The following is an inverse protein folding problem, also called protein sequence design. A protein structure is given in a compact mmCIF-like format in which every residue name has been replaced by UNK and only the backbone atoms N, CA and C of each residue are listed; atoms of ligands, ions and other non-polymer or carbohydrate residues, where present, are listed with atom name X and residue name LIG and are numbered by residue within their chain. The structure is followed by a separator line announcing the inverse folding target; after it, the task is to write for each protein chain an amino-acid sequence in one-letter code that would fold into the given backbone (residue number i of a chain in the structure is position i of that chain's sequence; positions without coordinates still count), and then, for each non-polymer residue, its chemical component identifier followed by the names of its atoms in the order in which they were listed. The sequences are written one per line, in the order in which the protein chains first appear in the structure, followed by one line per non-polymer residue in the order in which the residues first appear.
data_IF_806260031098
#
_entry.id   IF_806260031098
#
_cell.length_a   1.000
_cell.length_b   1.000
_cell.length_c   1.000
_cell.angle_alpha   90.00
_cell.angle_beta   90.00
_cell.angle_gamma   90.00
#
_symmetry.space_group_name_H-M   'P 1'
#
loop_
_entity.id
_entity.type
_entity.pdbx_description
1 polymer ?
#
# COMPACT_ATOMS: atom_id res chain seq x y z
N UNK A 1 20.29 -34.29 7.48
CA UNK A 1 19.91 -33.41 6.50
C UNK A 1 19.73 -33.98 5.06
N UNK A 2 20.76 -34.62 4.52
CA UNK A 2 20.53 -34.93 3.27
C UNK A 2 19.56 -36.04 2.89
N UNK A 3 19.34 -36.81 4.34
CA UNK A 3 17.83 -38.15 4.06
C UNK A 3 16.35 -37.95 3.57
N UNK A 4 16.24 -36.89 3.67
CA UNK A 4 14.68 -36.14 3.64
C UNK A 4 15.03 -35.00 2.15
N UNK A 5 15.97 -34.13 1.95
CA UNK A 5 15.97 -33.27 1.27
C UNK A 5 16.53 -34.53 -0.46
N UNK A 6 17.59 -35.09 -0.72
CA UNK A 6 17.51 -35.94 -1.51
C UNK A 6 16.58 -36.58 -2.46
N UNK A 7 15.92 -37.54 -1.65
CA UNK A 7 14.95 -37.76 -1.97
C UNK A 7 13.57 -37.23 -1.88
N UNK A 8 13.57 -35.94 -2.05
CA UNK A 8 12.32 -34.92 -1.74
C UNK A 8 12.51 -34.27 -3.61
N UNK A 9 13.65 -33.97 -3.45
CA UNK A 9 13.97 -33.71 -5.06
C UNK A 9 14.76 -34.51 -5.91
N UNK A 10 14.72 -35.44 -5.55
CA UNK A 10 14.77 -36.93 -6.63
C UNK A 10 13.19 -36.86 -7.28
N UNK A 11 12.36 -36.59 -6.42
CA UNK A 11 10.34 -37.04 -6.75
C UNK A 11 10.31 -35.80 -7.31
N UNK A 12 10.98 -34.94 -8.21
CA UNK A 12 10.46 -33.22 -8.76
C UNK A 12 10.33 -32.38 -7.69
N UNK A 13 10.15 -32.27 -6.36
CA UNK A 13 10.44 -31.66 -4.97
C UNK A 13 11.35 -30.08 -5.53
N UNK A 14 10.30 -28.66 -5.08
CA UNK A 14 10.89 -27.73 -5.46
C UNK A 14 11.47 -27.34 -3.85
N UNK A 15 12.91 -26.73 -3.74
CA UNK A 15 13.07 -25.61 -2.99
C UNK A 15 13.03 -24.52 -3.33
N UNK A 16 12.55 -23.26 -2.61
CA UNK A 16 12.47 -22.10 -2.71
C UNK A 16 12.49 -21.31 -1.59
N UNK A 17 14.26 -20.52 -1.50
CA UNK A 17 14.42 -20.34 -0.82
C UNK A 17 14.64 -18.56 -0.77
N UNK A 18 14.34 -17.63 0.30
CA UNK A 18 15.00 -16.74 0.32
C UNK A 18 15.44 -16.18 1.10
N UNK A 19 16.57 -15.22 0.35
CA UNK A 19 17.88 -14.77 0.92
C UNK A 19 18.83 -14.48 2.73
N UNK A 20 19.31 -15.75 2.34
CA UNK A 20 19.89 -15.44 4.16
C UNK A 20 21.12 -15.26 3.67
N UNK A 21 21.70 -14.31 4.57
CA UNK A 21 22.94 -13.53 4.13
C UNK A 21 22.74 -12.02 4.38
N UNK A 22 23.85 -10.96 4.28
CA UNK A 22 23.38 -9.74 4.21
C UNK A 22 22.21 -8.92 3.51
N UNK A 23 21.80 -9.80 2.60
CA UNK A 23 20.52 -9.23 1.63
C UNK A 23 19.60 -9.37 3.11
N UNK A 24 19.46 -9.93 3.87
CA UNK A 24 18.20 -9.72 5.00
C UNK A 24 18.22 -8.73 5.62
N UNK A 25 19.60 -7.45 5.78
CA UNK A 25 19.48 -6.05 5.89
C UNK A 25 19.04 -5.39 4.83
N UNK A 26 19.56 -5.45 3.47
CA UNK A 26 18.61 -4.83 2.67
C UNK A 26 17.31 -4.85 2.26
N UNK A 27 16.69 -6.33 2.70
CA UNK A 27 15.25 -6.62 2.73
C UNK A 27 15.23 -5.88 4.01
N UNK A 28 15.33 -5.86 5.08
CA UNK A 28 14.94 -5.20 6.02
C UNK A 28 14.65 -3.47 6.21
N UNK A 29 15.64 -3.23 5.27
CA UNK A 29 15.55 -1.46 5.08
C UNK A 29 14.30 -1.40 3.79
N UNK A 30 14.36 -2.24 2.38
CA UNK A 30 12.82 -2.22 1.82
C UNK A 30 12.29 -2.43 2.01
N UNK A 31 11.82 -2.94 3.38
CA UNK A 31 10.63 -2.80 3.75
C UNK A 31 10.55 -1.73 5.13
N UNK A 32 11.21 -0.86 5.06
CA UNK A 32 11.39 0.17 6.30
C UNK A 32 11.52 0.01 7.64
N UNK A 33 11.69 -1.30 8.00
CA UNK A 33 11.85 -1.94 8.78
C UNK A 33 13.42 -1.33 9.44
N UNK A 34 14.29 -0.80 9.04
CA UNK A 34 15.91 -0.40 9.15
C UNK A 34 16.09 0.89 8.35
N UNK A 35 17.21 1.35 8.99
CA UNK A 35 17.63 2.72 8.60
C UNK A 35 18.72 2.39 7.55
N UNK A 36 19.46 3.25 6.35
CA UNK A 36 20.46 2.90 5.89
C UNK A 36 19.70 2.64 3.99
N UNK A 37 21.10 3.10 3.12
CA UNK A 37 21.11 2.88 1.91
C UNK A 37 22.37 1.86 1.17
N UNK A 38 22.70 1.16 0.73
CA UNK A 38 23.49 0.55 -0.35
C UNK A 38 23.62 -0.08 -1.70
N UNK A 39 24.54 -0.07 -2.73
CA UNK A 39 23.67 -0.32 -3.92
C UNK A 39 23.80 -1.47 -3.97
N UNK A 40 23.31 -2.45 -3.40
CA UNK A 40 22.36 -4.20 -3.21
C UNK A 40 21.32 -3.94 -3.13
N UNK A 41 20.10 -2.99 -2.40
CA UNK A 41 18.92 -3.06 -2.40
C UNK A 41 17.97 -2.21 -3.94
N UNK A 42 17.90 -3.18 -3.81
CA UNK A 42 16.68 -3.35 -5.20
C UNK A 42 15.82 -2.61 -5.44
N UNK A 43 14.85 -2.13 -4.11
CA UNK A 43 13.98 -1.06 -3.78
C UNK A 43 13.18 -0.13 -4.60
N UNK A 44 12.96 0.06 -5.33
CA UNK A 44 12.33 1.29 -6.17
C UNK A 44 13.23 1.06 -7.56
N UNK A 45 14.19 0.10 -7.73
CA UNK A 45 14.80 -0.11 -8.90
C UNK A 45 13.98 -0.69 -10.19
N UNK A 46 14.61 -0.81 -11.38
CA UNK A 46 13.95 -1.32 -12.68
C UNK A 46 14.67 -2.29 -12.88
N UNK A 47 14.08 -3.33 -12.86
CA UNK A 47 14.45 -4.67 -13.23
C UNK A 47 13.74 -5.56 -14.03
N UNK A 48 14.67 -6.13 -14.63
CA UNK A 48 14.99 -7.09 -16.34
C UNK A 48 14.35 -8.31 -16.07
N UNK A 49 13.66 -9.20 -16.70
CA UNK A 49 13.41 -10.15 -17.48
C UNK A 49 14.51 -10.86 -18.03
N UNK A 50 15.59 -11.41 -17.29
CA UNK A 50 16.59 -12.20 -19.14
C UNK A 50 16.46 -12.65 -19.48
N UNK A 51 15.17 -13.91 -19.15
CA UNK A 51 15.19 -15.24 -19.98
C UNK A 51 13.18 -15.51 -19.87
N UNK A 52 12.25 -14.62 -20.68
CA UNK A 52 11.06 -14.40 -20.51
C UNK A 52 10.32 -15.82 -20.71
N UNK A 53 11.27 -16.91 -21.76
CA UNK A 53 10.06 -17.88 -21.69
C UNK A 53 10.40 -19.36 -20.58
N UNK A 54 11.40 -18.53 -19.43
CA UNK A 54 11.21 -19.04 -18.51
C UNK A 54 10.23 -19.41 -17.32
N UNK A 55 9.76 -21.00 -16.73
CA UNK A 55 8.84 -20.95 -16.34
C UNK A 55 8.85 -19.85 -15.09
N UNK A 56 9.55 -19.15 -14.38
CA UNK A 56 9.64 -18.35 -13.16
C UNK A 56 9.17 -17.30 -14.05
N UNK A 57 9.63 -16.70 -15.29
CA UNK A 57 8.90 -15.32 -16.00
C UNK A 57 7.72 -15.38 -16.10
N UNK A 58 6.50 -16.66 -15.67
CA UNK A 58 5.30 -16.67 -16.85
C UNK A 58 4.32 -15.76 -16.43
N UNK A 59 4.31 -14.68 -16.75
CA UNK A 59 3.15 -13.71 -17.05
C UNK A 59 3.96 -12.25 -16.32
N UNK A 60 4.90 -12.66 -15.90
CA UNK A 60 5.90 -11.00 -15.55
C UNK A 60 5.62 -10.17 -16.81
N UNK A 61 5.94 -9.12 -16.57
CA UNK A 61 6.12 -8.05 -17.01
C UNK A 61 8.20 -7.98 -17.29
N UNK A 62 8.22 -7.50 -18.66
CA UNK A 62 9.53 -7.78 -18.95
C UNK A 62 10.82 -6.84 -18.27
N UNK A 63 9.98 -5.25 -17.71
CA UNK A 63 10.68 -4.79 -16.53
C UNK A 63 9.30 -4.47 -15.78
N UNK A 64 10.13 -4.02 -14.33
CA UNK A 64 9.11 -4.09 -13.67
C UNK A 64 9.79 -3.18 -12.77
N UNK A 65 9.48 -2.55 -11.58
CA UNK A 65 9.69 -1.83 -10.70
C UNK A 65 9.90 -2.99 -9.40
N UNK A 66 11.74 -3.22 -8.90
CA UNK A 66 11.83 -4.10 -7.87
C UNK A 66 11.23 -3.51 -6.36
N UNK A 67 10.52 -4.54 -5.42
CA UNK A 67 10.37 -4.26 -4.36
C UNK A 67 10.94 -5.26 -3.06
N UNK A 68 12.08 -4.51 -2.29
CA UNK A 68 11.76 -5.41 -0.80
C UNK A 68 12.72 -6.78 -1.26
N UNK A 69 14.01 -6.01 -2.09
CA UNK A 69 14.77 -6.68 -2.79
C UNK A 69 16.37 -7.03 -2.52
N UNK A 70 16.81 -7.59 -2.91
CA UNK A 70 18.66 -7.56 -2.74
C UNK A 70 19.09 -8.55 -3.95
N UNK A 71 20.32 -8.23 -4.11
CA UNK A 71 21.07 -8.70 -5.48
C UNK A 71 22.50 -9.48 -4.32
N UNK A 72 22.68 -8.84 -3.03
CA UNK A 72 23.53 -9.45 -2.39
C UNK A 72 23.27 -11.23 -1.88
N UNK A 73 23.88 -11.93 -3.07
CA UNK A 73 23.60 -13.27 -2.79
C UNK A 73 25.47 -13.93 -3.15
N UNK A 74 25.66 -14.42 -1.95
CA UNK A 74 26.91 -14.90 -2.01
C UNK A 74 27.17 -16.75 -2.38
N UNK A 75 28.08 -16.68 -3.44
CA UNK A 75 28.14 -18.42 -3.88
C UNK A 75 26.73 -19.19 -4.70
N UNK A 76 26.99 -18.18 -5.84
CA UNK A 76 25.78 -18.27 -6.92
C UNK A 76 26.54 -19.52 -7.91
N UNK A 77 25.76 -20.76 -7.65
CA UNK A 77 26.33 -21.78 -8.47
C UNK A 77 26.45 -21.26 -9.94
N UNK A 78 27.31 -22.09 -10.54
CA UNK A 78 28.09 -21.92 -12.16
C UNK A 78 27.09 -22.18 -12.97
N UNK A 79 26.50 -23.32 -12.98
CA UNK A 79 24.77 -23.56 -14.22
C UNK A 79 23.88 -22.98 -13.14
N UNK A 80 23.89 -21.47 -13.05
CA UNK A 80 22.56 -20.95 -12.20
C UNK A 80 22.31 -20.58 -13.33
N UNK A 81 20.44 -20.73 -13.38
CA UNK A 81 20.12 -19.81 -14.64
C UNK A 81 19.45 -18.64 -14.45
N UNK A 82 20.10 -17.52 -14.38
CA UNK A 82 19.00 -16.01 -14.23
C UNK A 82 17.74 -15.96 -14.75
N UNK A 83 17.18 -15.40 -14.32
CA UNK A 83 15.80 -15.27 -14.75
C UNK A 83 15.55 -13.57 -14.15
N UNK A 84 15.53 -13.06 -13.12
CA UNK A 84 15.91 -11.75 -12.96
C UNK A 84 17.36 -11.09 -13.00
N UNK A 85 17.08 -9.92 -12.98
CA UNK A 85 18.23 -9.30 -13.61
C UNK A 85 18.10 -7.89 -13.00
N UNK A 86 19.49 -7.00 -11.90
CA UNK A 86 19.58 -5.94 -11.95
C UNK A 86 19.92 -5.34 -12.93
N UNK A 87 19.53 -4.53 -14.05
CA UNK A 87 20.58 -3.74 -15.45
C UNK A 87 21.38 -2.60 -14.86
N UNK A 88 21.20 -2.04 -13.31
CA UNK A 88 22.24 -1.18 -12.37
C UNK A 88 22.83 -2.02 -11.91
N UNK A 89 23.24 -2.49 -11.11
CA UNK A 89 24.02 -3.05 -10.12
C UNK A 89 24.55 -4.43 -10.96
N UNK A 90 24.33 -4.77 -12.27
CA UNK A 90 24.62 -6.18 -12.63
C UNK A 90 24.84 -7.01 -12.26
N UNK A 91 23.54 -7.48 -11.56
CA UNK A 91 23.46 -8.44 -10.47
C UNK A 91 22.34 -9.19 -11.13
N UNK A 92 22.30 -10.32 -10.32
CA UNK A 92 21.33 -11.38 -10.44
C UNK A 92 20.45 -10.92 -9.45
N UNK A 93 18.96 -11.44 -9.29
CA UNK A 93 17.64 -10.88 -8.48
C UNK A 93 17.00 -12.28 -8.02
N UNK A 94 17.15 -13.25 -9.05
CA UNK A 94 15.98 -14.51 -9.29
C UNK A 94 16.92 -14.90 -9.96
N UNK A 95 17.07 -16.64 -9.57
CA UNK A 95 18.11 -17.42 -9.99
C UNK A 95 17.64 -18.66 -9.61
N UNK A 96 17.81 -20.05 -10.56
CA UNK A 96 17.52 -21.00 -10.10
C UNK A 96 18.53 -21.65 -11.03
N UNK A 97 18.67 -23.49 -10.77
CA UNK A 97 19.25 -24.11 -10.98
C UNK A 97 18.72 -25.52 -10.79
N UNK A 98 19.19 -26.70 -11.60
CA UNK A 98 18.38 -27.95 -11.66
C UNK A 98 19.42 -28.39 -10.69
N UNK A 99 18.76 -29.69 -9.90
CA UNK A 99 19.52 -30.64 -8.59
C UNK A 99 19.29 -31.96 -9.68
N UNK A 100 19.62 -33.28 -9.15
CA UNK A 100 19.13 -34.78 -9.56
C UNK A 100 17.87 -34.90 -9.19
N UNK A 101 17.10 -34.48 -10.35
CA UNK A 101 15.71 -34.88 -10.32
C UNK A 101 14.50 -33.60 -9.53
N UNK A 102 14.89 -32.28 -9.26
CA UNK A 102 14.44 -31.49 -8.55
C UNK A 102 14.70 -29.89 -8.92
N UNK A 103 13.99 -28.85 -8.77
CA UNK A 103 14.65 -27.31 -9.05
C UNK A 103 14.61 -26.95 -8.07
N UNK A 104 15.82 -25.80 -7.67
CA UNK A 104 16.08 -24.71 -6.43
C UNK A 104 15.94 -23.66 -7.17
N UNK A 105 15.29 -22.77 -6.37
CA UNK A 105 15.29 -21.39 -6.61
C UNK A 105 15.22 -20.84 -5.53
N UNK A 106 16.41 -19.12 -5.95
CA UNK A 106 16.38 -18.38 -5.06
C UNK A 106 15.98 -16.73 -5.57
N UNK A 107 15.08 -16.27 -4.72
CA UNK A 107 13.99 -15.06 -4.44
C UNK A 107 14.68 -13.88 -3.85
N UNK A 108 15.64 -13.12 -4.38
CA UNK A 108 15.75 -12.25 -4.09
C UNK A 108 14.98 -10.78 -3.19
N UNK A 109 13.50 -11.47 -2.87
CA UNK A 109 12.97 -10.88 -2.40
C UNK A 109 11.87 -10.73 -1.06
N UNK A 110 11.24 -9.98 -0.73
CA UNK A 110 10.46 -10.29 0.64
C UNK A 110 8.94 -9.99 -0.02
N UNK A 111 8.51 -11.19 0.08
CA UNK A 111 6.96 -10.89 0.21
C UNK A 111 5.93 -10.04 1.17
N UNK A 112 6.63 -9.35 1.31
CA UNK A 112 5.93 -8.49 2.46
C UNK A 112 5.78 -6.86 1.59
N UNK A 113 5.09 -6.69 1.33
CA UNK A 113 4.61 -5.69 0.10
C UNK A 113 5.11 -5.68 -1.07
N UNK A 114 4.58 -6.94 -1.42
CA UNK A 114 5.11 -7.82 -2.99
C UNK A 114 4.30 -7.46 -4.10
N UNK A 115 5.17 -6.15 -5.29
CA UNK A 115 4.40 -6.33 -6.55
C UNK A 115 3.82 -7.61 -6.88
N UNK A 116 2.68 -7.08 -7.48
CA UNK A 116 2.06 -8.38 -8.71
C UNK A 116 3.11 -9.20 -9.71
N UNK A 117 4.61 -8.92 -10.14
CA UNK A 117 5.16 -9.55 -10.89
C UNK A 117 6.32 -10.25 -9.54
N UNK A 118 6.31 -9.26 -8.75
CA UNK A 118 7.31 -10.63 -7.56
C UNK A 118 6.18 -11.76 -6.94
N UNK A 119 5.01 -11.25 -6.96
CA UNK A 119 4.04 -12.12 -6.24
C UNK A 119 3.85 -13.41 -7.06
N UNK A 120 4.12 -13.28 -8.56
CA UNK A 120 3.82 -13.90 -9.40
C UNK A 120 5.46 -14.46 -9.73
N UNK A 121 6.23 -14.42 -9.21
CA UNK A 121 7.45 -15.05 -9.48
C UNK A 121 7.30 -15.92 -8.02
N UNK A 122 6.99 -16.04 -7.17
CA UNK A 122 6.78 -17.09 -6.12
C UNK A 122 6.00 -17.88 -6.89
N UNK A 123 4.84 -17.26 -7.03
CA UNK A 123 4.07 -18.09 -7.43
C UNK A 123 4.38 -19.66 -8.28
N UNK A 124 4.96 -18.68 -9.72
CA UNK A 124 5.52 -20.04 -10.53
C UNK A 124 6.82 -20.52 -9.82
N UNK A 125 7.17 -20.17 -8.95
CA UNK A 125 7.94 -20.80 -8.07
C UNK A 125 7.79 -22.57 -7.65
N UNK A 126 6.65 -22.02 -6.55
CA UNK A 126 6.08 -22.97 -5.96
C UNK A 126 4.82 -23.63 -6.79
N UNK A 127 4.70 -23.23 -7.98
CA UNK A 127 3.80 -24.00 -8.70
C UNK A 127 2.89 -23.96 -8.67
N UNK A 128 1.82 -22.54 -7.84
CA UNK A 128 0.68 -22.08 -7.65
C UNK A 128 0.21 -21.32 -8.31
N UNK A 129 -1.19 -21.25 -8.46
CA UNK A 129 -1.81 -20.22 -9.16
C UNK A 129 -2.29 -19.53 -8.45
N UNK A 130 -1.36 -18.14 -8.49
CA UNK A 130 -2.12 -17.41 -7.16
C UNK A 130 -3.03 -16.18 -8.52
N UNK A 131 -4.11 -16.24 -8.00
CA UNK A 131 -4.65 -14.53 -8.22
C UNK A 131 -4.09 -13.45 -8.16
N UNK A 132 -3.56 -12.60 -9.14
CA UNK A 132 -3.10 -11.27 -8.87
C UNK A 132 -4.00 -10.19 -8.68
N UNK A 133 -4.16 -9.58 -7.75
CA UNK A 133 -5.21 -8.94 -7.46
C UNK A 133 -4.95 -7.61 -7.90
N UNK A 134 -4.89 -7.37 -9.27
CA UNK A 134 -4.97 -6.12 -9.78
C UNK A 134 -5.52 -4.79 -9.05
N UNK A 135 -5.22 -3.96 -8.49
CA UNK A 135 -5.47 -3.29 -7.81
C UNK A 135 -7.20 -2.76 -8.19
N UNK A 136 -7.92 -3.26 -7.27
CA UNK A 136 -9.55 -2.41 -7.70
C UNK A 136 -9.04 -1.08 -7.89
N UNK A 137 -9.72 -0.60 -8.82
CA UNK A 137 -9.65 1.02 -9.28
C UNK A 137 -11.47 1.77 -8.74
N UNK A 138 -11.46 1.98 -7.76
CA UNK A 138 -12.87 2.16 -7.39
C UNK A 138 -12.91 3.97 -7.84
N UNK A 139 -14.34 3.67 -8.75
CA UNK A 139 -14.80 5.67 -9.33
C UNK A 139 -15.86 6.26 -8.68
N UNK A 140 -16.57 5.34 -7.48
CA UNK A 140 -17.37 5.54 -6.97
C UNK A 140 -17.49 4.10 -5.80
N UNK A 141 -18.20 4.61 -4.53
CA UNK A 141 -18.37 3.85 -3.36
C UNK A 141 -19.94 3.61 -2.94
N UNK A 142 -20.39 2.64 -2.22
CA UNK A 142 -21.39 3.00 -1.34
C UNK A 142 -21.04 2.29 0.13
N UNK A 143 -22.14 2.46 1.33
CA UNK A 143 -21.86 1.94 2.20
C UNK A 143 -21.27 0.81 2.59
N UNK A 144 -20.98 -0.31 1.87
CA UNK A 144 -20.61 -1.35 2.09
C UNK A 144 -19.39 -1.18 2.33
N UNK A 145 -18.52 -0.21 0.96
CA UNK A 145 -16.97 -0.49 0.74
C UNK A 145 -16.76 0.68 2.04
N UNK A 146 -17.58 1.90 2.14
CA UNK A 146 -17.21 2.85 3.54
C UNK A 146 -16.92 2.01 4.86
N UNK A 147 -17.55 1.38 5.14
CA UNK A 147 -17.96 0.43 6.38
C UNK A 147 -16.89 -0.26 6.97
N UNK A 148 -16.54 -1.13 5.23
CA UNK A 148 -15.08 -2.13 5.41
C UNK A 148 -13.76 -1.19 5.68
N UNK A 149 -14.09 -0.42 5.25
CA UNK A 149 -12.47 1.18 5.41
C UNK A 149 -12.43 1.42 5.97
N UNK A 150 -13.62 1.47 7.26
CA UNK A 150 -13.72 2.14 8.70
C UNK A 150 -13.08 0.80 9.53
N UNK A 151 -14.00 0.42 9.53
CA UNK A 151 -13.39 -0.94 10.23
C UNK A 151 -11.95 -1.84 9.93
N UNK A 152 -11.40 -1.96 8.84
CA UNK A 152 -10.18 -2.17 8.59
C UNK A 152 -8.57 -1.51 9.12
N UNK A 153 -9.37 0.11 9.36
CA UNK A 153 -8.83 1.34 10.59
C UNK A 153 -8.71 0.77 11.36
N UNK A 154 -9.92 0.08 12.17
CA UNK A 154 -9.98 -0.24 13.40
C UNK A 154 -11.18 1.12 14.19
N UNK A 155 -11.18 1.78 13.38
CA UNK A 155 -12.60 2.99 13.77
C UNK A 155 -13.72 2.64 14.22
N UNK A 156 -14.35 3.68 15.14
CA UNK A 156 -15.59 3.33 15.98
C UNK A 156 -16.13 3.97 14.91
N UNK A 157 -17.90 3.55 14.51
CA UNK A 157 -18.41 4.97 13.53
C UNK A 157 -20.01 4.62 14.03
N UNK A 158 -21.00 5.49 13.52
CA UNK A 158 -22.20 5.45 13.71
C UNK A 158 -22.83 6.03 12.45
N UNK A 159 -24.08 4.90 11.83
CA UNK A 159 -24.61 5.39 10.93
C UNK A 159 -25.59 6.24 11.08
N UNK A 160 -25.71 7.68 10.16
CA UNK A 160 -26.58 8.28 9.94
C UNK A 160 -27.10 9.01 8.65
N UNK A 161 -27.70 9.80 8.69
CA UNK A 161 -28.50 10.51 7.62
C UNK A 161 -28.47 12.14 7.56
N UNK A 162 -28.02 12.75 6.49
CA UNK A 162 -27.61 14.25 6.56
C UNK A 162 -28.70 14.51 5.67
N UNK A 163 -29.05 16.32 5.44
CA UNK A 163 -30.14 16.94 5.58
C UNK A 163 -30.99 16.70 3.76
N UNK A 164 -30.13 15.83 3.05
CA UNK A 164 -31.00 15.44 1.69
C UNK A 164 -31.11 14.14 1.65
N UNK A 165 -31.11 13.03 2.74
CA UNK A 165 -31.53 12.33 3.00
C UNK A 165 -30.29 10.77 2.53
N UNK A 166 -29.07 11.26 2.54
CA UNK A 166 -27.30 10.90 1.96
C UNK A 166 -27.19 10.08 3.21
N UNK A 167 -26.40 9.03 3.45
CA UNK A 167 -25.81 8.10 4.40
C UNK A 167 -24.81 9.26 4.99
N UNK A 168 -24.44 8.81 6.36
CA UNK A 168 -23.23 9.91 6.77
C UNK A 168 -22.56 8.56 7.96
N UNK A 169 -21.33 9.08 8.24
CA UNK A 169 -20.51 8.18 9.06
C UNK A 169 -20.33 9.42 10.45
N UNK A 170 -20.74 9.15 11.68
CA UNK A 170 -20.03 9.72 12.23
C UNK A 170 -19.08 8.67 13.26
N UNK A 171 -17.98 9.19 13.13
CA UNK A 171 -16.42 8.70 13.33
C UNK A 171 -15.86 9.06 14.79
N UNK A 172 -14.97 7.97 15.56
CA UNK A 172 -14.48 8.35 16.70
C UNK A 172 -13.04 7.69 16.37
N UNK A 173 -11.92 8.73 16.55
CA UNK A 173 -10.63 8.49 16.53
C UNK A 173 -10.02 9.10 17.65
N UNK A 174 -9.75 8.37 18.56
CA UNK A 174 -8.49 9.27 19.91
C UNK A 174 -9.47 9.76 20.54
N UNK A 175 -10.63 9.99 20.64
CA UNK A 175 -11.86 10.60 21.49
C UNK A 175 -12.03 11.86 20.90
N UNK A 176 -11.76 12.19 19.59
CA UNK A 176 -12.11 13.22 18.52
C UNK A 176 -13.22 12.52 17.31
N UNK A 177 -14.23 13.16 17.32
CA UNK A 177 -15.21 13.19 16.32
C UNK A 177 -15.22 13.68 15.16
N UNK A 178 -15.16 13.05 13.72
CA UNK A 178 -15.34 13.87 12.77
C UNK A 178 -16.64 12.53 11.96
N UNK A 179 -16.92 13.77 10.53
CA UNK A 179 -18.11 12.76 9.93
C UNK A 179 -17.53 12.47 8.62
N UNK A 180 -17.68 11.52 8.26
CA UNK A 180 -17.81 11.27 6.62
C UNK A 180 -18.72 11.34 6.16
N UNK A 181 -18.86 12.05 4.84
CA UNK A 181 -20.04 12.13 4.62
C UNK A 181 -19.61 11.79 2.90
N UNK A 182 -20.60 11.85 1.92
CA UNK A 182 -20.91 11.24 0.47
C UNK A 182 -21.91 12.70 -0.13
N UNK A 183 -21.28 12.66 -1.40
CA UNK A 183 -21.65 13.34 -2.85
C UNK A 183 -22.06 12.73 -4.08
N UNK A 184 -21.98 13.26 -4.79
CA UNK A 184 -21.97 13.43 -6.46
C UNK A 184 -22.35 11.97 -6.70
N UNK A 185 -23.93 11.20 -5.97
CA UNK A 185 -24.97 10.10 -6.23
C UNK A 185 -24.60 9.83 -7.99
N UNK A 186 -24.76 8.79 -7.70
CA UNK A 186 -24.33 7.93 -9.21
C UNK A 186 -25.57 7.26 -10.09
N UNK A 187 -26.13 8.43 -11.07
CA UNK A 187 -27.93 8.89 -11.53
C UNK A 187 -28.55 7.30 -12.26
N UNK A 188 -27.18 6.40 -12.47
CA UNK A 188 -27.48 4.91 -12.82
C UNK A 188 -27.51 3.56 -11.95
N UNK A 189 -27.02 3.78 -10.78
CA UNK A 189 -26.51 3.18 -9.89
C UNK A 189 -26.96 3.92 -8.07
N UNK A 190 -28.13 3.69 -7.52
CA UNK A 190 -28.15 4.19 -6.17
C UNK A 190 -27.38 4.17 -5.01
N UNK A 191 -27.44 4.61 -4.60
CA UNK A 191 -26.55 4.35 -3.40
C UNK A 191 -24.78 3.91 -3.41
N UNK A 192 -24.50 4.71 -4.94
CA UNK A 192 -22.93 4.87 -5.23
C UNK A 192 -22.52 6.32 -5.48
N UNK A 193 -21.51 6.66 -4.90
CA UNK A 193 -21.13 8.28 -4.55
C UNK A 193 -19.79 8.23 -5.04
N UNK A 194 -19.73 9.76 -5.48
CA UNK A 194 -18.45 9.83 -6.34
C UNK A 194 -17.45 10.89 -5.89
N UNK A 195 -18.27 11.46 -4.42
CA UNK A 195 -17.13 12.55 -3.47
C UNK A 195 -17.14 11.81 -2.25
N UNK A 196 -16.37 12.00 -1.57
CA UNK A 196 -16.21 11.96 -0.60
C UNK A 196 -15.76 12.78 0.58
N UNK A 197 -16.41 13.42 1.79
CA UNK A 197 -15.60 14.89 2.61
C UNK A 197 -15.86 13.86 4.02
N UNK A 198 -14.67 14.46 4.32
CA UNK A 198 -13.99 13.95 6.14
C UNK A 198 -14.21 15.77 6.40
N UNK A 199 -15.07 15.65 7.57
CA UNK A 199 -15.45 17.44 8.28
C UNK A 199 -15.12 16.89 9.82
N UNK A 200 -14.66 17.82 10.53
CA UNK A 200 -14.34 18.21 12.01
C UNK A 200 -14.44 19.52 12.61
N UNK A 201 -15.05 19.71 13.76
CA UNK A 201 -16.01 20.79 14.23
C UNK A 201 -15.34 20.63 15.55
N UNK A 202 -14.70 21.89 16.22
CA UNK A 202 -14.40 22.38 17.29
C UNK A 202 -15.42 23.07 17.53
N UNK A 203 -16.19 23.50 19.05
CA UNK A 203 -16.67 24.00 19.51
C UNK A 203 -15.76 25.33 20.21
N UNK A 204 -15.48 26.36 19.53
CA UNK A 204 -14.55 27.08 20.01
C UNK A 204 -15.63 28.95 20.34
N UNK A 205 -17.02 28.64 19.93
CA UNK A 205 -18.14 29.63 20.23
C UNK A 205 -17.14 30.85 20.03
N UNK A 206 -16.11 31.17 18.53
CA UNK A 206 -15.61 32.69 18.11
C UNK A 206 -14.25 33.04 18.96
N UNK A 207 -13.76 31.88 19.16
CA UNK A 207 -12.84 32.11 20.16
C UNK A 207 -11.26 32.11 19.17
N UNK A 208 -11.89 31.33 17.66
CA UNK A 208 -10.88 31.08 17.03
C UNK A 208 -11.04 31.70 15.79
N UNK A 209 -10.02 33.21 15.54
CA UNK A 209 -10.64 33.87 14.57
C UNK A 209 -9.99 33.50 13.19
N UNK A 210 -11.19 34.00 12.25
CA UNK A 210 -10.52 33.57 10.66
C UNK A 210 -8.85 33.45 10.18
N UNK A 211 -8.41 34.61 11.00
CA UNK A 211 -6.60 34.89 10.62
C UNK A 211 -6.13 33.33 11.03
N UNK A 212 -6.36 32.79 11.92
CA UNK A 212 -5.75 31.34 12.30
C UNK A 212 -6.17 30.32 11.41
N UNK A 213 -7.38 30.14 10.88
CA UNK A 213 -7.90 29.02 10.21
C UNK A 213 -7.11 29.43 8.50
N UNK A 214 -7.00 30.67 8.28
CA UNK A 214 -6.54 30.89 7.01
C UNK A 214 -4.83 30.89 7.00
N UNK A 215 -4.17 31.18 8.19
CA UNK A 215 -2.98 30.42 8.29
C UNK A 215 -2.69 29.17 8.15
N UNK A 216 -3.69 28.03 8.47
CA UNK A 216 -3.75 26.76 8.01
C UNK A 216 -3.76 26.48 7.19
N UNK A 217 -4.45 27.18 5.71
CA UNK A 217 -4.88 27.00 4.44
C UNK A 217 -3.31 27.43 3.84
N UNK A 218 -2.88 28.29 4.22
CA UNK A 218 -1.48 28.45 3.74
C UNK A 218 -0.53 28.11 4.33
N UNK A 219 -0.38 26.98 5.25
CA UNK A 219 1.04 26.07 5.47
C UNK A 219 0.67 24.66 5.38
N UNK A 220 -0.37 23.75 5.10
CA UNK A 220 -1.35 22.99 4.98
C UNK A 220 -1.51 22.57 3.76
N UNK A 221 -1.77 21.09 2.81
CA UNK A 221 -1.95 21.30 1.98
C UNK A 221 -3.21 19.61 2.07
N UNK A 222 -4.03 19.35 1.42
CA UNK A 222 -4.94 18.17 1.51
C UNK A 222 -5.86 18.63 2.17
N UNK A 223 -6.20 19.57 3.00
CA UNK A 223 -7.50 20.11 3.91
C UNK A 223 -7.97 21.43 3.56
N UNK A 224 -8.94 21.83 4.14
CA UNK A 224 -9.38 23.16 3.86
C UNK A 224 -9.99 23.41 5.91
N UNK A 225 -9.08 24.54 6.83
CA UNK A 225 -9.95 25.46 7.46
C UNK A 225 -10.61 26.74 7.54
N UNK A 226 -11.64 26.41 8.34
CA UNK A 226 -12.45 27.83 8.05
C UNK A 226 -13.59 28.02 9.45
N UNK A 227 -13.82 28.44 9.61
CA UNK A 227 -14.79 29.26 10.59
C UNK A 227 -16.49 29.38 10.26
N UNK A 228 -17.78 28.53 10.87
CA UNK A 228 -18.37 28.77 10.36
C UNK A 228 -19.53 29.20 11.23
N UNK A 229 -20.73 29.12 10.65
CA UNK A 229 -21.83 30.51 11.11
C UNK A 229 -21.70 30.58 12.77
N UNK A 230 -21.69 29.56 12.96
CA UNK A 230 -21.63 29.45 14.55
C UNK A 230 -20.25 30.25 15.36
N UNK A 231 -19.33 30.19 14.69
CA UNK A 231 -18.48 30.70 15.40
C UNK A 231 -17.39 29.43 15.39
N UNK A 232 -17.88 28.27 15.33
CA UNK A 232 -16.64 27.33 15.66
C UNK A 232 -15.18 26.65 14.49
N UNK A 233 -14.59 25.98 14.70
CA UNK A 233 -13.11 25.90 14.12
C UNK A 233 -13.70 24.99 13.36
N UNK A 234 -13.32 24.38 12.26
CA UNK A 234 -13.59 23.29 11.21
C UNK A 234 -12.30 23.56 10.47
N UNK A 235 -12.25 21.87 10.11
CA UNK A 235 -11.22 21.24 9.04
C UNK A 235 -12.41 20.29 8.15
N UNK A 236 -11.70 20.14 7.44
CA UNK A 236 -12.45 19.43 6.37
C UNK A 236 -11.63 19.07 5.38
N UNK A 237 -11.86 18.00 4.27
CA UNK A 237 -10.95 17.24 3.51
C UNK A 237 -11.55 16.63 2.71
N UNK A 238 -11.55 16.42 1.07
CA UNK A 238 -12.22 15.78 0.10
C UNK A 238 -11.49 15.00 -0.67
N UNK A 239 -12.19 13.84 -0.94
CA UNK A 239 -11.72 13.02 -2.29
C UNK A 239 -12.35 12.91 -3.54
N UNK A 240 -12.49 13.03 -4.54
CA UNK A 240 -12.94 12.85 -5.11
C UNK A 240 -12.23 11.44 -6.31
N UNK A 241 -13.82 10.89 -6.52
CA UNK A 241 -13.39 9.17 -6.97
C UNK A 241 -13.45 8.63 -8.45
N UNK A 242 -14.08 9.79 -9.34
CA UNK A 242 -14.88 9.37 -10.08
C UNK A 242 -13.42 9.30 -11.10
N UNK A 243 -11.96 9.59 -11.55
CA UNK A 243 -10.72 9.68 -11.97
C UNK A 243 -10.28 8.17 -11.93
N UNK A 244 -10.46 7.50 -10.64
CA UNK A 244 -10.22 6.41 -9.81
C UNK A 244 -8.92 6.66 -8.90
N UNK A 245 -9.10 5.61 -7.79
CA UNK A 245 -8.62 5.76 -6.37
C UNK A 245 -8.42 4.20 -6.22
N UNK A 246 -7.60 3.61 -5.49
CA UNK A 246 -7.52 2.58 -5.20
C UNK A 246 -8.06 2.36 -4.06
N UNK A 247 -8.08 0.95 -3.28
CA UNK A 247 -8.04 0.91 -1.72
C UNK A 247 -7.55 1.88 -0.80
N UNK A 248 -5.95 1.64 -1.33
CA UNK A 248 -4.95 2.08 -0.60
C UNK A 248 -5.15 3.87 0.03
N UNK A 249 -6.08 4.26 -1.76
CA UNK A 249 -5.57 5.73 -1.73
C UNK A 249 -7.09 6.20 -0.67
N UNK A 250 -7.79 5.97 -0.52
CA UNK A 250 -8.99 5.91 0.23
C UNK A 250 -8.66 5.18 2.07
N UNK A 251 -7.92 4.87 2.02
CA UNK A 251 -7.02 4.38 3.54
C UNK A 251 -6.24 5.53 3.66
N UNK A 252 -5.08 5.82 3.19
CA UNK A 252 -4.28 7.08 3.39
C UNK A 252 -5.13 8.25 3.30
N UNK A 253 -6.31 8.58 2.67
CA UNK A 253 -7.10 9.84 2.82
C UNK A 253 -7.48 9.91 3.93
N UNK A 254 -8.18 8.94 4.77
CA UNK A 254 -8.28 9.20 6.32
C UNK A 254 -7.37 8.86 7.41
N UNK A 255 -6.50 8.13 7.12
CA UNK A 255 -5.40 8.14 8.16
C UNK A 255 -4.49 9.95 8.50
N UNK A 256 -4.90 10.62 6.63
CA UNK A 256 -4.09 11.68 6.42
C UNK A 256 -4.68 12.86 7.43
N UNK A 257 -6.06 12.63 7.31
CA UNK A 257 -7.10 13.12 8.30
C UNK A 257 -6.73 13.40 9.38
N UNK A 258 -6.28 12.29 9.87
CA UNK A 258 -6.76 11.61 11.38
C UNK A 258 -5.35 12.67 11.99
N UNK A 259 -4.19 12.84 11.07
CA UNK A 259 -2.98 13.34 11.51
C UNK A 259 -3.23 15.12 11.46
N UNK A 260 -3.84 15.51 10.53
CA UNK A 260 -4.12 16.93 9.93
C UNK A 260 -5.50 17.27 11.14
N UNK A 261 -6.09 17.01 11.71
CA UNK A 261 -7.17 17.06 13.01
C UNK A 261 -5.90 17.02 14.28
N UNK A 262 -5.37 16.22 14.58
CA UNK A 262 -4.68 16.37 15.97
C UNK A 262 -3.36 17.84 15.71
N UNK A 263 -3.29 17.94 14.30
CA UNK A 263 -1.85 19.20 13.98
C UNK A 263 -2.88 20.38 14.08
N UNK A 264 -4.11 20.67 13.57
CA UNK A 264 -5.05 21.40 13.95
C UNK A 264 -5.68 21.68 14.74
N UNK A 265 -5.61 20.98 16.04
CA UNK A 265 -6.45 21.35 17.46
C UNK A 265 -5.29 21.77 17.79
N UNK A 266 -3.73 21.19 17.50
CA UNK A 266 -2.93 22.23 18.57
C UNK A 266 -2.68 23.66 18.08
N UNK A 267 -2.55 23.81 16.59
CA UNK A 267 -2.54 25.16 15.87
C UNK A 267 -3.49 25.89 16.26
N UNK A 268 -4.85 25.71 16.64
CA UNK A 268 -6.02 26.60 16.89
C UNK A 268 -5.61 26.92 18.43
N UNK A 269 -4.98 26.07 19.25
CA UNK A 269 -5.12 25.93 20.57
C UNK A 269 -3.56 27.07 21.67
N UNK A 270 -2.74 26.99 20.22
CA UNK A 270 -1.56 27.91 20.24
C UNK A 270 -1.37 29.03 20.57
N UNK A 271 -2.29 29.70 19.88
CA UNK A 271 -2.76 31.03 20.09
C UNK A 271 -4.29 31.64 20.98
#
# INVERSE_FOLDING_TARGET
MAQVLVPFLERGGRIVGMTYGKGDDDILRGAGLRDGADGYDVTGATLAIAIPADPLAKGVPLEYEGTNGSTDFWSIPDDATVVVWDPYDEAPVVFRWETRGGTVAMLGFHCYGASDATARLLANALGVTVPISKDTVFREVGSEEIERLLTELGLSFQIGTDAYGDPLWKVVFEGIEFVLYVDDAVDDAPGRYRDLQLYARWLTGGAVPCEVTNDWNRLMRGSRAYVDEEGDAVLAADLYLRGGVTWETMRQFIERFEGAMASFLNHILAE
#
